data_IF_964747229694
#
_entry.id   IF_964747229694
#
_cell.length_a   1.000
_cell.length_b   1.000
_cell.length_c   1.000
_cell.angle_alpha   90.00
_cell.angle_beta   90.00
_cell.angle_gamma   90.00
#
_symmetry.space_group_name_H-M   'P 1'
#
loop_
_entity.id
_entity.type
_entity.pdbx_description
1 polymer ?
#
# COMPACT_ATOMS: atom_id res chain seq x y z
N UNK A 1 -8.94 27.43 -13.72
CA UNK A 1 -8.10 27.16 -12.48
C UNK A 1 -7.08 26.20 -12.66
N UNK A 2 -6.02 26.34 -12.32
CA UNK A 2 -4.85 26.26 -12.42
C UNK A 2 -4.32 24.38 -11.23
N UNK A 3 -3.55 23.81 -11.50
CA UNK A 3 -3.09 22.80 -10.60
C UNK A 3 -1.62 23.27 -9.88
N UNK A 4 -1.20 23.15 -9.36
CA UNK A 4 -0.04 23.51 -8.81
C UNK A 4 0.63 22.43 -7.44
N UNK A 5 2.33 21.77 -8.36
CA UNK A 5 2.74 20.95 -7.50
C UNK A 5 3.55 21.45 -6.46
N UNK A 6 3.07 21.16 -4.76
CA UNK A 6 3.95 21.92 -4.11
C UNK A 6 5.44 21.25 -3.89
N UNK A 7 6.59 22.12 -3.58
CA UNK A 7 7.72 21.52 -3.39
C UNK A 7 7.64 20.92 -2.01
N UNK A 8 8.52 20.05 -1.62
CA UNK A 8 8.43 19.27 -0.29
C UNK A 8 8.43 20.04 1.24
N UNK A 9 9.25 21.38 1.05
CA UNK A 9 9.05 21.76 1.97
C UNK A 9 7.43 22.55 2.09
N UNK A 10 6.63 22.41 1.93
CA UNK A 10 5.28 23.04 1.40
C UNK A 10 4.13 22.18 1.97
N UNK A 11 4.89 20.49 1.68
CA UNK A 11 3.85 19.79 1.81
C UNK A 11 2.52 19.19 3.04
N UNK A 12 3.45 19.87 3.97
CA UNK A 12 2.44 20.11 5.10
C UNK A 12 1.11 20.99 5.36
N UNK A 13 0.77 21.71 4.00
CA UNK A 13 -0.38 22.43 3.72
C UNK A 13 -1.38 21.27 3.25
N UNK A 14 -0.93 20.41 2.59
CA UNK A 14 -1.87 19.62 2.07
C UNK A 14 -2.36 18.28 3.73
N UNK A 15 -1.36 17.82 4.20
CA UNK A 15 -1.42 17.07 5.31
C UNK A 15 -3.03 17.11 6.25
N UNK A 16 -3.59 18.14 6.24
CA UNK A 16 -5.28 17.89 6.94
C UNK A 16 -5.83 17.48 6.02
N UNK A 17 -5.59 17.20 4.43
CA UNK A 17 -7.20 16.50 3.83
C UNK A 17 -6.64 15.51 3.80
N UNK A 18 -5.30 14.91 4.39
CA UNK A 18 -5.40 13.35 4.50
C UNK A 18 -5.36 12.95 5.69
N UNK A 19 -5.65 13.68 6.59
CA UNK A 19 -5.86 13.31 8.31
C UNK A 19 -6.76 12.19 8.47
N UNK A 20 -7.90 12.38 7.75
CA UNK A 20 -9.04 11.58 7.62
C UNK A 20 -8.71 9.97 7.04
N UNK A 21 -7.50 10.22 6.69
CA UNK A 21 -7.03 9.01 5.61
C UNK A 21 -7.01 7.63 6.30
N UNK A 22 -7.38 6.42 6.36
CA UNK A 22 -7.37 5.36 7.43
C UNK A 22 -6.68 4.32 6.46
N UNK A 23 -7.26 4.56 5.15
CA UNK A 23 -6.45 3.10 4.30
C UNK A 23 -4.88 3.51 3.79
N UNK A 24 -4.47 2.90 4.05
CA UNK A 24 -2.26 3.12 3.59
C UNK A 24 -1.91 4.24 3.77
N UNK A 25 -2.30 4.65 5.43
CA UNK A 25 -1.72 4.93 6.23
C UNK A 25 0.20 5.31 6.07
N UNK A 26 0.71 4.38 6.17
CA UNK A 26 2.17 3.96 5.82
C UNK A 26 2.69 4.86 4.99
N UNK A 27 1.28 4.75 3.64
CA UNK A 27 2.09 5.03 2.07
C UNK A 27 2.38 6.86 2.38
N UNK A 28 0.80 7.03 2.71
CA UNK A 28 0.88 8.46 2.92
C UNK A 28 1.17 9.40 3.43
N UNK A 29 1.73 8.62 4.96
CA UNK A 29 2.64 9.61 6.00
C UNK A 29 3.90 9.58 5.90
N UNK A 30 4.31 8.23 5.17
CA UNK A 30 5.35 8.10 4.72
C UNK A 30 6.47 9.46 3.69
N UNK A 31 5.42 9.99 2.60
CA UNK A 31 5.57 10.89 2.13
C UNK A 31 5.58 12.48 2.66
N UNK A 32 4.30 12.25 3.92
CA UNK A 32 4.71 13.52 4.61
C UNK A 32 6.41 13.98 5.60
N UNK A 33 6.17 12.18 6.02
CA UNK A 33 7.60 12.11 6.74
C UNK A 33 9.02 12.02 6.26
N UNK A 34 9.22 12.48 4.67
CA UNK A 34 10.12 12.38 4.02
C UNK A 34 10.63 10.97 3.99
N UNK A 35 10.10 9.80 4.57
CA UNK A 35 10.91 8.60 4.45
C UNK A 35 10.46 7.80 2.64
N UNK A 36 9.88 8.40 2.28
CA UNK A 36 9.59 7.73 1.02
C UNK A 36 9.30 9.06 -0.02
N UNK A 37 9.87 8.93 -1.20
CA UNK A 37 9.60 9.93 -2.29
C UNK A 37 8.24 9.99 -2.96
N UNK A 38 7.79 11.10 -2.90
CA UNK A 38 6.42 11.49 -3.37
C UNK A 38 6.28 13.11 -3.83
N UNK A 39 5.35 13.33 -4.88
CA UNK A 39 4.84 14.53 -5.13
C UNK A 39 3.45 14.76 -5.04
N UNK A 40 2.93 16.38 -4.85
CA UNK A 40 1.86 16.20 -4.25
C UNK A 40 1.02 18.16 -5.22
N UNK A 41 0.14 17.46 -5.45
CA UNK A 41 -0.13 18.66 -6.63
C UNK A 41 -1.58 19.29 -5.87
N UNK A 42 -1.89 20.64 -5.91
CA UNK A 42 -3.19 20.95 -5.31
C UNK A 42 -3.98 21.84 -6.36
N UNK A 43 -5.15 22.22 -5.85
CA UNK A 43 -6.03 22.85 -6.38
C UNK A 43 -5.67 24.32 -6.43
N UNK A 44 -5.05 25.37 -4.95
CA UNK A 44 -4.67 25.88 -3.98
C UNK A 44 -3.30 25.73 -3.75
N UNK A 45 -2.20 26.50 -3.98
CA UNK A 45 -1.05 26.19 -3.03
C UNK A 45 -0.78 27.27 -2.02
N UNK A 46 -1.61 28.28 -1.69
CA UNK A 46 -2.03 28.47 -0.30
C UNK A 46 -2.98 27.92 0.89
N UNK A 47 -4.28 27.50 0.05
CA UNK A 47 -5.00 26.82 0.61
C UNK A 47 -5.83 25.98 0.23
N UNK A 48 -5.35 24.71 0.10
CA UNK A 48 -5.55 23.65 -0.76
C UNK A 48 -7.27 23.33 -0.13
N UNK A 49 -7.51 22.67 -1.31
CA UNK A 49 -9.12 22.10 -1.15
C UNK A 49 -9.37 20.86 -1.40
N UNK A 50 -8.44 20.22 -2.07
CA UNK A 50 -8.20 19.18 -2.81
C UNK A 50 -6.26 19.06 -3.25
N UNK A 51 -5.80 17.72 -2.89
CA UNK A 51 -4.92 17.39 -3.13
C UNK A 51 -4.44 15.59 -3.79
N UNK A 52 -3.72 15.13 -4.94
CA UNK A 52 -3.29 14.75 -4.91
C UNK A 52 -2.17 14.30 -5.05
N UNK A 53 -1.74 13.24 -4.02
CA UNK A 53 -0.53 12.47 -3.32
C UNK A 53 -0.09 11.40 -4.55
N UNK A 54 1.06 11.75 -5.17
CA UNK A 54 1.41 10.69 -6.03
C UNK A 54 2.68 10.03 -5.41
N UNK A 55 2.64 8.70 -5.33
CA UNK A 55 3.99 7.68 -4.73
C UNK A 55 4.29 7.02 -6.48
N UNK A 56 5.06 6.60 -6.59
CA UNK A 56 5.50 5.29 -7.29
C UNK A 56 4.32 4.53 -8.18
N UNK A 57 3.59 4.39 -8.31
CA UNK A 57 2.67 3.35 -8.19
C UNK A 57 0.62 3.40 -7.75
N UNK A 58 1.12 4.15 -6.47
CA UNK A 58 0.13 4.40 -5.65
C UNK A 58 0.08 5.97 -5.45
N UNK A 59 -1.63 6.30 -6.13
CA UNK A 59 -2.13 8.03 -5.71
C UNK A 59 -3.02 7.93 -5.00
N UNK A 60 -3.13 9.02 -4.27
CA UNK A 60 -4.25 9.22 -2.98
C UNK A 60 -4.66 10.24 -3.08
N UNK A 61 -6.19 10.75 -3.32
CA UNK A 61 -6.71 11.88 -3.80
C UNK A 61 -7.70 12.13 -2.21
N UNK A 62 -7.20 13.35 -2.15
CA UNK A 62 -7.77 13.09 -0.89
C UNK A 62 -8.92 15.30 -1.28
N UNK A 63 -9.70 15.33 -0.38
CA UNK A 63 -10.57 17.18 -0.18
C UNK A 63 -11.72 17.09 -0.93
N UNK A 64 -11.98 18.07 -1.57
CA UNK A 64 -13.35 18.34 -1.84
C UNK A 64 -13.64 17.66 -3.64
N UNK A 65 -15.14 17.05 -3.51
CA UNK A 65 -15.57 16.93 -4.76
C UNK A 65 -15.73 17.90 -5.85
N UNK A 66 -15.45 19.09 -5.68
CA UNK A 66 -15.91 20.22 -6.22
C UNK A 66 -14.53 20.73 -7.25
N UNK A 67 -13.18 19.88 -6.46
CA UNK A 67 -11.79 20.52 -7.34
C UNK A 67 -11.57 19.75 -8.62
N UNK A 68 -12.75 20.80 -9.46
CA UNK A 68 -13.12 19.86 -11.14
C UNK A 68 -11.46 20.14 -11.83
N UNK A 69 -10.64 21.31 -11.27
CA UNK A 69 -9.29 21.77 -12.20
C UNK A 69 -8.06 20.14 -11.84
N UNK A 70 -8.38 19.89 -10.15
CA UNK A 70 -7.37 18.51 -10.28
C UNK A 70 -7.87 17.47 -10.73
N UNK A 71 -9.30 16.87 -10.54
CA UNK A 71 -10.20 15.99 -11.03
C UNK A 71 -9.76 15.87 -12.83
N UNK A 72 -9.79 17.15 -13.42
CA UNK A 72 -9.17 17.59 -15.07
C UNK A 72 -7.67 17.02 -15.11
N UNK A 73 -6.71 17.60 -14.22
CA UNK A 73 -5.26 17.47 -13.87
C UNK A 73 -5.38 15.43 -14.11
N UNK A 74 -5.84 15.04 -13.37
CA UNK A 74 -5.76 13.66 -13.44
C UNK A 74 -5.71 12.88 -14.25
N UNK A 75 -6.91 13.34 -14.93
CA UNK A 75 -7.30 12.52 -16.08
C UNK A 75 -6.60 12.98 -17.24
N UNK A 76 -6.46 14.27 -17.41
CA UNK A 76 -5.51 14.20 -18.94
C UNK A 76 -3.92 14.70 -18.78
N UNK A 77 -3.31 14.36 -17.17
CA UNK A 77 -1.98 14.54 -17.31
C UNK A 77 -1.07 13.48 -17.53
N UNK A 78 -0.02 14.06 -17.98
CA UNK A 78 0.82 13.40 -19.28
C UNK A 78 1.69 12.44 -18.09
N UNK A 79 2.09 11.20 -19.00
CA UNK A 79 2.43 10.07 -18.59
C UNK A 79 3.92 10.13 -17.80
N UNK A 80 4.40 11.26 -18.13
CA UNK A 80 5.28 12.06 -16.97
C UNK A 80 5.14 12.16 -15.30
N UNK A 81 4.03 11.97 -15.30
CA UNK A 81 3.75 12.57 -13.98
C UNK A 81 3.41 10.90 -13.51
N UNK A 82 2.66 9.95 -14.04
CA UNK A 82 2.29 9.15 -13.50
C UNK A 82 2.63 7.83 -14.04
N UNK A 83 3.21 7.86 -14.95
CA UNK A 83 4.09 6.50 -15.62
C UNK A 83 2.99 6.10 -16.66
N UNK A 84 2.86 4.11 -16.95
CA UNK A 84 2.15 3.29 -17.54
C UNK A 84 0.81 2.91 -16.97
N UNK A 85 1.20 3.10 -15.25
CA UNK A 85 0.48 2.47 -14.15
C UNK A 85 -0.51 3.88 -13.43
N UNK A 86 -1.57 3.81 -13.10
CA UNK A 86 -2.32 4.64 -12.06
C UNK A 86 -3.17 3.33 -11.54
N UNK A 87 -3.33 3.70 -9.96
CA UNK A 87 -4.17 3.32 -8.72
C UNK A 87 -4.49 4.20 -7.89
N UNK A 88 -5.64 4.78 -8.32
CA UNK A 88 -6.37 6.26 -7.04
C UNK A 88 -6.79 5.29 -5.84
N UNK A 89 -6.40 5.62 -4.94
CA UNK A 89 -7.29 6.11 -3.59
C UNK A 89 -8.22 6.96 -2.99
N UNK A 90 -9.48 7.04 -3.12
CA UNK A 90 -10.24 8.69 -2.91
C UNK A 90 -10.12 8.03 -1.38
N UNK A 91 -9.67 9.58 -0.37
CA UNK A 91 -10.01 9.56 0.75
C UNK A 91 -11.28 9.76 1.10
N UNK A 92 -12.91 9.29 0.24
CA UNK A 92 -14.11 9.87 0.78
C UNK A 92 -15.17 9.57 -0.29
N UNK A 93 -15.95 9.14 0.10
CA UNK A 93 -16.94 8.83 -0.77
C UNK A 93 -17.57 10.00 -1.84
N UNK A 94 -17.42 10.85 -1.31
CA UNK A 94 -18.02 12.49 -2.79
C UNK A 94 -16.75 12.27 -3.61
N UNK A 95 -16.03 12.54 -3.35
CA UNK A 95 -14.94 12.14 -4.47
C UNK A 95 -14.33 11.15 -5.25
N UNK A 96 -14.63 10.33 -4.80
CA UNK A 96 -14.63 9.01 -5.10
C UNK A 96 -15.82 9.15 -6.10
N UNK A 97 -16.76 9.03 -6.13
CA UNK A 97 -17.91 9.53 -7.23
C UNK A 97 -17.67 9.85 -7.96
N UNK A 98 -17.21 11.29 -7.95
CA UNK A 98 -17.14 12.81 -9.10
C UNK A 98 -15.70 11.83 -9.87
N UNK A 99 -14.48 11.14 -9.37
CA UNK A 99 -13.49 10.77 -10.15
C UNK A 99 -14.43 9.58 -10.99
N UNK A 100 -15.23 8.64 -10.64
CA UNK A 100 -15.82 7.82 -11.47
C UNK A 100 -16.79 8.35 -12.71
N UNK A 101 -17.25 9.30 -12.26
CA UNK A 101 -18.35 9.76 -13.61
C UNK A 101 -17.44 10.15 -13.87
N UNK A 102 -16.47 11.47 -14.35
CA UNK A 102 -15.65 11.98 -14.61
C UNK A 102 -14.80 11.55 -15.98
N UNK A 103 -14.63 9.73 -15.35
CA UNK A 103 -13.65 8.97 -16.31
C UNK A 103 -14.50 7.55 -16.76
N UNK A 104 -15.77 7.69 -16.11
CA UNK A 104 -16.90 7.04 -16.84
C UNK A 104 -16.07 5.30 -17.20
N UNK A 105 -16.41 4.83 -18.49
CA UNK A 105 -15.62 3.30 -18.71
C UNK A 105 -14.44 2.89 -18.52
N UNK A 106 -13.01 4.48 -18.57
CA UNK A 106 -12.34 4.49 -18.60
C UNK A 106 -11.53 4.13 -16.91
N UNK A 107 -12.36 3.82 -16.15
CA UNK A 107 -11.80 3.20 -15.03
C UNK A 107 -12.67 1.77 -14.46
N UNK A 108 -11.69 1.13 -14.10
CA UNK A 108 -12.20 -0.25 -13.10
C UNK A 108 -11.80 0.08 -11.95
N UNK A 109 -12.75 -0.60 -11.26
CA UNK A 109 -12.63 -0.54 -9.61
C UNK A 109 -12.10 -1.93 -9.14
N UNK A 110 -11.26 -2.05 -8.45
CA UNK A 110 -10.03 -2.91 -7.75
C UNK A 110 -10.49 -3.30 -6.25
N UNK A 111 -11.51 -4.01 -6.00
CA UNK A 111 -11.69 -4.45 -4.63
C UNK A 111 -10.19 -4.84 -3.96
N UNK A 112 -10.46 -4.08 -2.93
CA UNK A 112 -8.96 -4.52 -1.93
C UNK A 112 -9.17 -4.49 -0.30
N UNK A 113 -8.71 -5.19 0.13
CA UNK A 113 -8.92 -5.88 1.85
C UNK A 113 -7.55 -5.62 2.62
N UNK A 114 -7.79 -4.17 3.15
CA UNK A 114 -6.92 -4.17 4.48
C UNK A 114 -6.81 -4.56 6.00
N UNK A 115 -5.58 -5.12 6.48
CA UNK A 115 -5.13 -6.33 7.45
C UNK A 115 -4.53 -5.15 8.19
N UNK A 116 -4.49 -5.16 9.63
CA UNK A 116 -3.64 -4.89 10.96
C UNK A 116 -3.31 -6.30 11.51
N UNK A 117 -2.00 -6.44 12.10
CA UNK A 117 -1.99 -7.22 12.88
C UNK A 117 -2.48 -7.25 14.43
N UNK A 118 -2.76 -8.12 14.84
CA UNK A 118 -3.90 -8.29 15.91
C UNK A 118 -3.78 -8.88 17.32
N UNK A 119 -1.85 -9.05 17.42
CA UNK A 119 -1.23 -9.43 18.84
C UNK A 119 -1.03 -10.57 18.59
N UNK A 120 -1.74 -11.42 18.27
CA UNK A 120 -1.84 -12.94 17.89
C UNK A 120 -0.01 -13.45 18.51
N UNK A 121 0.69 -13.40 19.57
CA UNK A 121 1.81 -13.78 19.06
C UNK A 121 1.97 -14.98 18.79
N UNK A 122 0.79 -16.00 19.41
CA UNK A 122 0.87 -17.75 19.03
C UNK A 122 0.34 -18.04 17.92
N UNK A 123 0.63 -17.34 17.06
CA UNK A 123 0.06 -17.47 15.71
C UNK A 123 1.22 -17.63 14.93
N UNK A 124 2.73 -16.97 15.32
CA UNK A 124 3.70 -17.06 15.07
C UNK A 124 4.56 -17.89 15.19
N UNK A 125 4.67 -18.48 16.23
CA UNK A 125 5.50 -19.16 17.03
C UNK A 125 6.13 -20.87 16.42
N UNK A 126 5.26 -21.37 15.73
CA UNK A 126 5.30 -22.28 14.36
C UNK A 126 5.73 -22.08 13.44
N UNK A 127 6.40 -20.62 13.22
CA UNK A 127 7.26 -19.97 12.50
C UNK A 127 8.91 -19.77 12.93
N UNK A 128 8.41 -19.39 13.87
CA UNK A 128 10.27 -19.41 14.69
C UNK A 128 11.32 -20.73 14.94
N UNK A 129 10.33 -21.68 14.92
CA UNK A 129 11.39 -22.82 15.61
C UNK A 129 12.18 -23.33 14.19
N UNK A 130 13.16 -23.98 14.04
CA UNK A 130 13.93 -25.05 13.12
C UNK A 130 12.80 -25.83 11.54
N UNK A 131 13.60 -25.36 10.45
CA UNK A 131 12.98 -25.77 9.68
C UNK A 131 13.58 -27.03 9.16
N UNK A 132 12.77 -28.52 8.73
CA UNK A 132 13.36 -29.56 8.01
C UNK A 132 13.85 -29.13 6.64
N UNK A 133 13.86 -28.47 5.86
CA UNK A 133 14.58 -27.83 4.64
C UNK A 133 15.96 -26.85 5.03
N UNK A 134 16.04 -26.63 6.19
CA UNK A 134 17.09 -26.00 6.45
C UNK A 134 17.42 -24.47 6.19
N UNK A 135 16.22 -24.05 6.29
CA UNK A 135 15.68 -22.59 6.12
C UNK A 135 16.37 -21.63 7.23
N UNK A 136 16.86 -20.93 6.83
CA UNK A 136 17.36 -19.22 7.38
C UNK A 136 16.72 -18.24 6.88
N UNK A 137 16.77 -17.33 8.29
CA UNK A 137 15.86 -16.26 8.23
C UNK A 137 17.32 -14.66 7.81
N UNK A 138 17.52 -13.89 6.92
CA UNK A 138 18.19 -13.39 7.44
C UNK A 138 17.19 -11.61 6.55
N UNK A 139 17.94 -10.74 8.06
CA UNK A 139 17.51 -9.37 7.84
C UNK A 139 18.45 -9.03 6.28
N UNK A 140 17.34 -7.74 5.67
CA UNK A 140 18.23 -7.49 4.13
C UNK A 140 18.92 -5.95 4.54
N UNK A 141 20.71 -6.69 4.64
CA UNK A 141 21.17 -5.63 3.95
C UNK A 141 21.12 -5.05 2.50
N UNK A 142 22.22 -4.13 1.94
CA UNK A 142 22.30 -3.46 0.50
C UNK A 142 22.18 -4.66 -0.34
N UNK A 143 22.90 -5.61 -0.12
CA UNK A 143 23.36 -7.03 -1.24
C UNK A 143 22.04 -7.82 -0.89
N UNK A 144 21.55 -8.19 0.17
CA UNK A 144 20.23 -8.94 -0.28
C UNK A 144 19.09 -8.23 -0.62
N UNK A 145 19.01 -6.64 -0.40
CA UNK A 145 18.03 -6.33 -0.95
C UNK A 145 17.84 -6.24 -2.68
N UNK A 146 18.84 -5.67 -3.32
CA UNK A 146 19.52 -5.38 -4.59
C UNK A 146 19.54 -6.89 -5.17
N UNK A 147 19.57 -7.92 -4.59
CA UNK A 147 19.17 -9.21 -4.67
C UNK A 147 17.88 -9.88 -5.07
N UNK A 148 17.03 -9.27 -3.85
CA UNK A 148 15.28 -9.41 -4.04
C UNK A 148 15.06 -9.05 -5.10
N UNK A 149 15.19 -7.43 -5.53
CA UNK A 149 14.75 -6.95 -6.18
C UNK A 149 15.31 -7.46 -8.07
N UNK A 150 16.55 -7.73 -8.06
CA UNK A 150 16.82 -8.75 -9.27
C UNK A 150 16.12 -10.07 -9.77
N UNK A 151 15.97 -10.56 -8.34
CA UNK A 151 15.86 -11.87 -8.41
C UNK A 151 14.79 -12.39 -8.23
N UNK A 152 13.85 -11.80 -7.75
CA UNK A 152 11.61 -12.50 -6.87
C UNK A 152 11.37 -11.09 -7.93
N UNK A 153 12.08 -9.83 -8.80
CA UNK A 153 11.38 -8.93 -8.86
C UNK A 153 10.46 -8.32 -8.51
N UNK A 154 11.34 -8.21 -7.35
CA UNK A 154 10.29 -6.75 -6.28
C UNK A 154 11.04 -5.29 -6.45
N UNK A 155 10.55 -4.70 -5.67
CA UNK A 155 10.89 -3.35 -6.01
C UNK A 155 10.61 -2.19 -5.23
N UNK A 156 11.63 -2.65 -3.49
CA UNK A 156 12.17 -2.17 -2.83
C UNK A 156 12.50 -0.46 -3.47
N UNK A 157 13.79 -1.26 -4.14
CA UNK A 157 14.79 0.47 -4.74
C UNK A 157 14.24 1.22 -5.51
N UNK A 158 12.78 0.89 -6.05
CA UNK A 158 12.28 1.91 -6.71
C UNK A 158 10.69 2.62 -5.36
N UNK A 159 10.14 1.89 -4.64
CA UNK A 159 9.03 2.17 -3.96
C UNK A 159 10.11 3.06 -3.06
N UNK A 160 11.28 3.20 -2.62
CA UNK A 160 11.75 4.14 -1.73
C UNK A 160 12.77 4.96 -2.21
N UNK A 161 13.24 5.02 -3.45
CA UNK A 161 13.91 6.38 -4.45
C UNK A 161 15.48 5.80 -3.98
N UNK A 162 15.52 4.66 -3.96
CA UNK A 162 16.93 3.84 -3.61
C UNK A 162 17.23 3.29 -2.24
N UNK A 163 18.45 2.15 -2.56
CA UNK A 163 18.69 1.46 -0.88
C UNK A 163 18.84 1.91 0.03
N UNK A 164 19.54 3.09 -0.23
CA UNK A 164 20.12 4.30 1.10
C UNK A 164 18.85 4.36 1.79
N UNK A 165 18.03 4.77 1.03
CA UNK A 165 16.73 5.38 1.77
C UNK A 165 15.60 4.30 2.48
N UNK A 166 15.91 3.38 1.77
CA UNK A 166 15.17 1.75 2.42
C UNK A 166 15.72 1.80 3.58
N UNK A 167 17.06 1.42 3.28
CA UNK A 167 17.70 1.20 4.51
C UNK A 167 17.85 1.97 5.72
N UNK A 168 17.34 3.40 5.61
CA UNK A 168 17.69 4.25 6.70
C UNK A 168 16.01 4.09 7.11
N UNK A 169 15.30 4.09 6.54
CA UNK A 169 13.69 3.93 7.41
C UNK A 169 12.61 3.08 6.86
N UNK A 170 13.36 2.13 6.41
CA UNK A 170 12.39 0.83 6.03
C UNK A 170 13.13 -0.21 6.59
N UNK A 171 12.63 -1.55 6.49
CA UNK A 171 13.63 -3.04 6.99
C UNK A 171 12.86 -3.86 6.09
N UNK A 172 13.26 -5.21 6.19
CA UNK A 172 12.91 -6.56 5.55
C UNK A 172 13.77 -7.31 6.03
N UNK A 173 13.05 -8.67 6.01
CA UNK A 173 14.01 -10.21 5.79
C UNK A 173 13.54 -11.07 4.90
N UNK A 174 14.62 -11.87 4.42
CA UNK A 174 14.68 -13.15 3.51
C UNK A 174 14.31 -14.16 4.21
N UNK A 175 13.86 -15.24 3.75
CA UNK A 175 14.87 -16.59 3.96
C UNK A 175 15.72 -16.74 3.06
N UNK A 176 16.48 -17.99 3.54
CA UNK A 176 17.44 -18.55 2.16
C UNK A 176 17.50 -20.49 2.38
N UNK A 177 17.86 -20.63 1.56
CA UNK A 177 18.26 -21.96 1.56
C UNK A 177 19.34 -22.43 0.81
N UNK A 178 20.52 -22.83 1.28
CA UNK A 178 22.16 -22.07 1.06
C UNK A 178 22.10 -20.97 0.81
N UNK A 179 22.63 -20.40 -0.45
CA UNK A 179 22.76 -18.90 -1.11
C UNK A 179 21.48 -18.73 -1.57
N UNK A 180 20.42 -19.11 -2.01
CA UNK A 180 19.22 -19.01 -2.51
C UNK A 180 18.10 -18.29 -2.11
N UNK A 181 17.62 -17.25 -2.25
CA UNK A 181 16.42 -16.34 -1.34
C UNK A 181 15.00 -17.37 -2.18
N UNK A 182 14.13 -17.76 -0.95
CA UNK A 182 13.73 -18.55 -1.32
C UNK A 182 12.27 -17.47 -1.06
N UNK A 183 12.51 -16.50 0.13
CA UNK A 183 11.29 -16.01 0.16
C UNK A 183 11.34 -14.30 0.69
N UNK A 184 10.90 -13.49 0.97
CA UNK A 184 10.76 -12.15 1.51
C UNK A 184 9.52 -11.66 2.00
N UNK A 185 9.73 -10.58 3.00
CA UNK A 185 8.76 -9.83 3.40
C UNK A 185 9.88 -8.66 3.93
N UNK A 186 9.16 -7.64 3.27
CA UNK A 186 10.10 -6.22 3.10
C UNK A 186 8.88 -4.87 3.67
N UNK A 187 9.02 -3.99 4.14
CA UNK A 187 8.25 -2.41 4.33
C UNK A 187 8.60 -1.96 2.83
N UNK A 188 7.07 -2.07 2.25
CA UNK A 188 6.82 -1.09 1.27
C UNK A 188 6.65 0.24 2.06
N UNK A 189 6.33 0.15 3.02
CA UNK A 189 5.92 2.05 3.31
C UNK A 189 6.52 1.95 5.31
N UNK A 190 6.48 2.55 5.67
CA UNK A 190 6.86 3.17 7.07
C UNK A 190 6.63 4.38 7.67
N UNK A 191 5.40 4.61 8.50
CA UNK A 191 5.04 6.04 9.29
C UNK A 191 5.50 5.68 10.71
N UNK A 192 5.75 6.93 10.92
CA UNK A 192 6.07 6.88 12.35
C UNK A 192 4.52 7.53 13.07
N UNK A 193 4.27 8.21 12.62
CA UNK A 193 2.75 8.85 13.41
C UNK A 193 1.52 8.09 12.59
N UNK A 194 1.09 8.52 14.19
CA UNK A 194 -0.27 7.58 14.41
C UNK A 194 -1.47 8.17 14.92
N UNK A 195 -2.03 7.63 14.47
CA UNK A 195 -3.79 8.12 15.51
C UNK A 195 -3.76 7.40 16.82
N UNK A 196 -2.91 6.54 17.46
CA UNK A 196 -2.85 5.81 18.59
C UNK A 196 -1.46 5.73 19.14
N UNK A 197 -1.09 6.78 18.82
CA UNK A 197 0.68 7.19 18.87
C UNK A 197 1.98 5.31 18.68
N UNK A 198 0.89 4.86 18.23
CA UNK A 198 2.67 4.25 17.28
C UNK A 198 2.99 3.82 16.10
N UNK A 199 3.83 3.49 14.99
CA UNK A 199 3.70 3.74 13.81
C UNK A 199 3.00 2.73 12.92
N UNK A 200 3.56 2.57 11.60
CA UNK A 200 2.89 1.58 10.74
C UNK A 200 3.62 0.93 9.90
N UNK A 201 4.07 0.04 9.67
CA UNK A 201 4.88 -0.81 8.22
C UNK A 201 3.93 -1.51 7.85
N UNK A 202 4.04 -0.99 6.51
CA UNK A 202 3.12 -1.91 5.15
C UNK A 202 3.55 -3.19 5.17
N UNK A 203 3.42 -4.27 4.75
CA UNK A 203 4.39 -5.17 4.37
C UNK A 203 3.77 -5.84 2.98
N UNK A 204 5.09 -5.91 2.21
CA UNK A 204 5.34 -6.56 0.79
C UNK A 204 5.71 -7.93 0.83
N UNK A 205 5.30 -9.08 0.58
CA UNK A 205 5.80 -10.50 0.63
C UNK A 205 5.61 -11.13 -0.87
N UNK A 206 6.94 -11.79 -0.92
CA UNK A 206 7.11 -13.01 -2.15
C UNK A 206 7.35 -14.14 -1.70
N UNK A 207 7.03 -15.32 -2.25
CA UNK A 207 8.24 -16.34 -2.47
C UNK A 207 8.00 -16.98 -3.54
N UNK A 208 9.66 -17.50 -3.55
CA UNK A 208 10.21 -18.01 -5.19
C UNK A 208 9.25 -18.87 -5.33
N UNK A 209 8.93 -19.24 -6.90
CA UNK A 209 7.85 -20.47 -7.15
C UNK A 209 7.98 -22.00 -6.48
N UNK A 210 9.47 -21.92 -6.42
CA UNK A 210 9.58 -23.50 -6.50
C UNK A 210 9.57 -23.67 -5.08
N UNK A 211 9.61 -22.54 -3.96
CA UNK A 211 9.26 -22.71 -2.48
C UNK A 211 8.01 -22.65 -2.12
N UNK A 212 7.05 -22.46 -2.81
CA UNK A 212 5.73 -21.55 -2.29
C UNK A 212 5.14 -23.13 -1.70
N UNK A 213 4.43 -22.42 -0.96
CA UNK A 213 3.78 -23.61 0.36
C UNK A 213 4.28 -24.59 1.12
N UNK A 214 5.70 -23.87 1.55
CA UNK A 214 7.10 -24.66 2.53
C UNK A 214 7.01 -23.81 3.93
N UNK A 215 5.87 -22.69 3.72
CA UNK A 215 6.13 -21.71 4.85
C UNK A 215 7.08 -20.80 4.66
N UNK A 216 7.73 -20.60 3.64
CA UNK A 216 9.17 -19.47 3.77
C UNK A 216 8.81 -17.83 3.75
N UNK A 217 7.74 -18.02 2.72
CA UNK A 217 6.84 -16.00 3.51
C UNK A 217 6.85 -15.93 4.75
N UNK A 218 5.82 -17.31 5.20
CA UNK A 218 5.45 -17.01 6.85
C UNK A 218 6.54 -17.33 7.97
N UNK A 219 7.67 -17.27 7.59
CA UNK A 219 8.91 -17.45 8.22
C UNK A 219 9.99 -15.72 8.23
N UNK A 220 9.29 -15.38 6.99
CA UNK A 220 10.33 -13.96 6.49
C UNK A 220 9.16 -12.78 7.06
N UNK A 221 7.55 -13.26 7.11
CA UNK A 221 6.24 -12.10 7.90
C UNK A 221 6.99 -12.61 9.16
N UNK A 222 6.83 -13.64 10.04
CA UNK A 222 7.24 -13.66 11.49
C UNK A 222 8.39 -12.68 12.16
N UNK A 223 9.30 -12.73 11.28
CA UNK A 223 10.97 -11.73 11.50
C UNK A 223 10.12 -10.21 11.30
N UNK A 224 9.16 -10.17 10.25
CA UNK A 224 9.19 -9.03 9.92
C UNK A 224 8.16 -8.32 11.01
N UNK A 225 7.13 -9.15 11.62
CA UNK A 225 6.26 -9.01 12.53
C UNK A 225 6.94 -8.72 14.01
N UNK A 226 7.68 -9.47 14.73
CA UNK A 226 8.64 -9.37 15.40
C UNK A 226 9.60 -7.88 15.58
N UNK A 227 9.53 -7.97 14.14
CA UNK A 227 10.44 -6.24 14.53
C UNK A 227 9.88 -5.31 14.64
N UNK A 228 8.85 -5.48 13.88
CA UNK A 228 7.41 -4.08 14.42
C UNK A 228 7.11 -3.89 15.94
N UNK A 229 6.92 -4.93 16.22
CA UNK A 229 6.93 -5.25 18.01
C UNK A 229 7.62 -4.84 18.92
N UNK A 230 9.11 -5.09 18.32
CA UNK A 230 10.43 -4.57 19.03
C UNK A 230 10.27 -2.72 18.73
N UNK A 231 9.44 -2.44 17.75
CA UNK A 231 10.09 -0.77 17.45
C UNK A 231 8.66 0.31 17.47
N UNK A 232 7.68 -0.42 18.03
CA UNK A 232 6.60 0.10 18.70
C UNK A 232 5.60 0.16 17.49
N UNK A 233 5.85 -0.42 16.24
CA UNK A 233 5.26 -0.31 14.78
C UNK A 233 4.09 -1.43 15.12
N UNK A 234 3.10 -1.02 13.73
CA UNK A 234 2.11 -2.15 13.67
C UNK A 234 1.93 -2.62 12.35
N UNK A 235 2.44 -3.57 11.75
CA UNK A 235 2.62 -4.56 10.76
C UNK A 235 1.01 -4.38 10.29
N UNK A 236 0.95 -3.79 9.13
CA UNK A 236 -0.07 -3.54 7.80
C UNK A 236 -0.05 -4.71 6.90
N UNK A 237 -1.31 -4.76 6.35
CA UNK A 237 -1.25 -5.86 4.89
C UNK A 237 -2.30 -5.01 4.12
N UNK A 238 -2.16 -5.35 3.12
CA UNK A 238 -3.42 -5.12 1.98
C UNK A 238 -3.04 -5.62 0.83
N UNK A 239 -4.38 -6.06 0.21
CA UNK A 239 -4.31 -7.19 -1.07
C UNK A 239 -5.78 -6.92 -1.83
N UNK A 240 -5.94 -7.66 -2.98
CA UNK A 240 -6.80 -7.79 -3.97
C UNK A 240 -7.22 -8.35 -3.15
N UNK A 241 -8.93 -8.00 -3.05
CA UNK A 241 -9.92 -8.97 -2.50
C UNK A 241 -10.45 -10.62 -2.97
N UNK A 242 -9.83 -10.49 -4.01
CA UNK A 242 -10.00 -11.95 -5.19
C UNK A 242 -8.71 -12.86 -4.15
N UNK A 243 -7.45 -12.45 -4.16
CA UNK A 243 -6.22 -12.76 -3.85
C UNK A 243 -6.25 -13.82 -2.71
N UNK A 244 -6.87 -14.59 -2.77
CA UNK A 244 -7.02 -15.68 -1.44
C UNK A 244 -5.56 -16.00 -0.70
N UNK A 245 -4.91 -16.26 -1.54
CA UNK A 245 -3.59 -16.61 -1.07
C UNK A 245 -3.04 -15.86 -0.31
N UNK A 246 -3.15 -14.34 -0.58
CA UNK A 246 -2.31 -13.75 0.48
C UNK A 246 -3.43 -13.31 1.40
N UNK A 247 -4.48 -13.63 1.47
CA UNK A 247 -5.66 -13.19 2.67
C UNK A 247 -5.25 -14.37 3.56
N UNK A 248 -5.23 -15.51 3.23
CA UNK A 248 -4.57 -16.77 4.08
C UNK A 248 -3.56 -16.71 4.96
N UNK A 249 -2.62 -16.35 3.65
CA UNK A 249 -1.23 -16.32 4.70
C UNK A 249 -1.30 -14.95 6.05
N UNK A 250 -2.29 -13.76 5.45
CA UNK A 250 -2.05 -12.78 6.16
C UNK A 250 -3.35 -13.37 8.06
N UNK A 251 -4.07 -13.64 7.40
CA UNK A 251 -5.03 -14.51 8.80
C UNK A 251 -4.15 -15.56 9.44
N UNK A 252 -3.21 -16.30 9.04
CA UNK A 252 -2.53 -17.26 9.57
C UNK A 252 -1.29 -16.81 10.48
N UNK A 253 -0.83 -15.67 10.38
CA UNK A 253 0.05 -14.84 11.01
C UNK A 253 -0.84 -14.03 11.77
N UNK A 254 -2.33 -13.98 12.02
CA UNK A 254 -3.05 -13.24 13.12
C UNK A 254 -3.19 -12.17 13.04
N UNK A 255 -2.76 -11.48 11.37
CA UNK A 255 -3.84 -10.46 10.98
C UNK A 255 -4.95 -10.44 10.89
N UNK A 256 -5.96 -9.87 11.10
CA UNK A 256 -7.41 -9.40 11.41
C UNK A 256 -7.69 -8.16 10.07
N UNK A 257 -8.86 -8.81 9.82
CA UNK A 257 -9.30 -7.52 8.57
C UNK A 257 -9.94 -6.17 8.91
N UNK A 258 -9.17 -5.21 8.90
CA UNK A 258 -9.68 -4.12 9.21
C UNK A 258 -10.36 -3.42 8.74
N UNK A 259 -10.29 -3.18 7.20
CA UNK A 259 -11.35 -2.54 6.60
C UNK A 259 -11.08 -3.08 4.90
N UNK A 260 -12.37 -3.08 4.05
CA UNK A 260 -12.10 -2.89 2.68
C UNK A 260 -12.03 -1.95 2.46
N UNK A 261 -11.32 -1.32 0.98
CA UNK A 261 -11.16 -0.23 0.15
C UNK A 261 -11.59 -0.83 -1.31
N UNK A 262 -11.69 0.52 -1.64
CA UNK A 262 -11.17 0.52 -3.39
C UNK A 262 -10.07 1.23 -3.96
N UNK A 263 -9.62 0.48 -4.81
CA UNK A 263 -8.31 1.37 -5.82
C UNK A 263 -8.91 1.30 -7.32
N UNK A 264 -9.25 2.63 -7.62
CA UNK A 264 -9.73 2.95 -9.32
C UNK A 264 -8.11 3.03 -10.17
N UNK A 265 -8.31 2.46 -11.04
CA UNK A 265 -7.43 1.52 -11.78
C UNK A 265 -7.73 2.20 -13.26
N UNK A 266 -6.48 2.78 -14.07
CA UNK A 266 -6.86 2.83 -15.35
C UNK A 266 -6.56 1.59 -16.53
N UNK A 267 -7.00 1.61 -17.30
CA UNK A 267 -6.77 0.43 -18.51
C UNK A 267 -5.51 0.05 -18.38
N UNK A 268 -4.29 0.38 -18.48
CA UNK A 268 -3.35 -0.46 -18.29
C UNK A 268 -2.62 -0.76 -17.40
N UNK A 269 -3.90 -1.19 -16.24
CA UNK A 269 -2.73 -1.56 -15.11
C UNK A 269 -3.88 -3.14 -15.21
N UNK A 270 -2.90 -4.79 -15.21
CA UNK A 270 -3.73 -5.43 -15.25
C UNK A 270 -3.91 -6.10 -13.73
N UNK A 271 -5.14 -5.66 -12.85
CA UNK A 271 -4.75 -6.97 -11.98
C UNK A 271 -5.09 -8.33 -12.11
N UNK A 272 -4.44 -9.24 -11.78
CA UNK A 272 -5.17 -10.24 -11.50
C UNK A 272 -6.00 -10.96 -11.62
N UNK A 273 -6.95 -11.16 -12.82
CA UNK A 273 -8.09 -11.63 -13.16
C UNK A 273 -9.24 -10.91 -12.14
N UNK A 274 -9.74 -10.18 -12.04
CA UNK A 274 -10.70 -9.98 -10.98
C UNK A 274 -12.28 -9.89 -11.86
N UNK A 275 -12.88 -10.60 -11.36
CA UNK A 275 -14.45 -10.89 -12.31
C UNK A 275 -14.76 -9.34 -12.34
N UNK A 276 -15.32 -9.74 -13.47
CA UNK A 276 -16.50 -8.58 -13.71
C UNK A 276 -17.86 -8.14 -13.00
N UNK A 277 -17.36 -7.33 -11.92
CA UNK A 277 -18.59 -7.27 -11.62
C UNK A 277 -18.86 -5.62 -11.46
N UNK A 278 -20.05 -5.32 -11.91
CA UNK A 278 -20.89 -3.70 -11.34
C UNK A 278 -20.61 -3.20 -10.01
N UNK A 279 -19.69 -2.36 -9.38
CA UNK A 279 -19.61 -2.16 -8.26
C UNK A 279 -20.10 -0.36 -8.13
N UNK A 280 -20.92 -0.31 -7.20
CA UNK A 280 -20.79 0.76 -6.64
C UNK A 280 -20.17 1.18 -5.00
N UNK A 281 -20.21 3.00 -4.98
CA UNK A 281 -19.86 3.09 -3.87
C UNK A 281 -20.70 3.26 -3.31
N UNK A 282 -20.44 3.24 -2.20
CA UNK A 282 -21.71 3.29 -0.77
C UNK A 282 -20.82 3.18 0.56
N UNK A 283 -21.07 4.35 1.23
CA UNK A 283 -20.89 4.66 2.69
C UNK A 283 -21.35 3.20 3.43
N UNK A 284 -20.50 2.67 4.38
CA UNK A 284 -20.78 1.66 5.20
C UNK A 284 -21.55 2.91 6.15
N UNK A 285 -22.42 2.18 7.28
CA UNK A 285 -23.45 2.81 7.71
C UNK A 285 -22.77 3.38 8.75
N UNK A 286 -22.96 5.45 9.09
CA UNK A 286 -22.00 5.96 9.72
C UNK A 286 -20.63 6.19 9.96
N UNK A 287 -19.83 5.51 9.21
CA UNK A 287 -18.29 5.24 9.09
C UNK A 287 -17.39 6.40 8.22
N UNK A 288 -17.96 6.94 7.40
CA UNK A 288 -16.85 7.51 6.24
C UNK A 288 -16.30 6.63 5.20
N UNK A 289 -16.32 5.34 5.71
CA UNK A 289 -15.25 4.83 4.71
C UNK A 289 -15.96 4.22 3.63
N UNK A 290 -15.32 4.56 2.14
CA UNK A 290 -15.64 4.20 0.84
C UNK A 290 -15.65 2.86 0.79
N UNK A 291 -16.73 2.45 1.04
CA UNK A 291 -17.26 0.86 0.79
C UNK A 291 -17.27 0.82 -0.87
N UNK A 292 -16.96 -0.36 -1.86
CA UNK A 292 -17.59 -0.66 -2.99
C UNK A 292 -18.48 -1.80 -2.77
N UNK A 293 -19.65 -2.41 -3.27
CA UNK A 293 -20.39 -3.28 -3.31
C UNK A 293 -20.56 -3.40 -4.25
N UNK A 294 -20.80 -4.70 -4.91
CA UNK A 294 -20.66 -5.40 -5.93
C UNK A 294 -22.42 -5.33 -6.05
N UNK A 295 -22.80 -4.63 -7.18
CA UNK A 295 -24.21 -5.03 -7.78
C UNK A 295 -24.26 -6.20 -8.48
N UNK A 296 -24.97 -6.87 -7.35
CA UNK A 296 -25.28 -8.48 -7.76
C UNK A 296 -26.75 -8.04 -8.83
N UNK A 297 -27.07 -8.33 -9.90
CA UNK A 297 -28.11 -8.04 -10.98
C UNK A 297 -28.99 -8.77 -9.89
N UNK A 298 -30.35 -8.00 -9.78
CA UNK A 298 -31.86 -8.72 -9.66
C UNK A 298 -31.84 -9.56 -11.42
#
# INVERSE_FOLDING_TARGET
>A
MQVYELPPSLFSRAAPLFAEAWMDRAFIQGVFEDKTPGRIFVDDPERPTAALLCRTFEYYVAGSPDAAALRRFMRDAPAEVYGDFYGYVATNVPLARAIVADYGERLRVIARRGYAWAGDVAALDRWRGPSEDGVTVRRLDRALAERMDRELGQLAGVFWGGYDRFLANGFGFCTMVGEEITGVAYAAAVAGTRRNGCGEANIDVMTAEPFRRRGHAARACTAFIDHCRAHGLVATWDTDSDNQRSALLARALGFREDHPFAQLSTPGYRPLDLAEGRWQVAAPDGAGVVVWRSVEGD
#
